data_IF_850447634434
#
_entry.id   IF_850447634434
#
_cell.length_a   1.000
_cell.length_b   1.000
_cell.length_c   1.000
_cell.angle_alpha   90.00
_cell.angle_beta   90.00
_cell.angle_gamma   90.00
#
_symmetry.space_group_name_H-M   'P 1'
#
loop_
_entity.id
_entity.type
_entity.pdbx_description
1 polymer ?
#
# COMPACT_ATOMS: atom_id res chain seq x y z
N UNK A 1 -19.78 -6.43 33.24
CA UNK A 1 -19.53 -6.41 31.48
C UNK A 1 -19.33 -4.77 31.38
N UNK A 2 -18.49 -4.36 31.37
CA UNK A 2 -18.33 -2.65 31.52
C UNK A 2 -17.88 -2.76 29.64
N UNK A 3 -18.86 -1.04 29.61
CA UNK A 3 -18.73 -1.20 27.81
C UNK A 3 -18.06 0.25 27.17
N UNK A 4 -16.79 -0.63 27.68
CA UNK A 4 -15.22 0.30 27.37
C UNK A 4 -14.18 -0.41 26.67
N UNK A 5 -14.56 -1.30 25.89
CA UNK A 5 -13.93 -2.27 24.87
C UNK A 5 -14.48 -1.45 23.21
N UNK A 6 -14.50 -0.23 23.20
CA UNK A 6 -14.65 0.36 21.60
C UNK A 6 -13.51 0.19 21.38
N UNK A 7 -12.91 -1.14 20.56
CA UNK A 7 -11.74 -1.50 19.82
C UNK A 7 -11.73 -0.51 18.88
N UNK A 8 -11.09 0.49 19.59
CA UNK A 8 -10.32 1.65 18.24
C UNK A 8 -9.68 0.53 17.52
N UNK A 9 -10.05 -0.22 16.24
CA UNK A 9 -9.24 -0.48 14.84
C UNK A 9 -8.86 1.00 14.46
N UNK A 10 -7.77 1.91 15.46
CA UNK A 10 -7.04 2.01 14.29
C UNK A 10 -6.18 1.24 13.76
N UNK A 11 -6.10 1.22 12.56
CA UNK A 11 -5.86 0.71 11.36
C UNK A 11 -4.14 0.98 11.66
N UNK A 12 -3.02 -0.26 11.03
CA UNK A 12 -1.71 0.31 11.79
C UNK A 12 -1.60 0.94 10.41
N UNK A 13 -0.67 2.12 11.47
CA UNK A 13 0.44 3.43 10.71
C UNK A 13 1.65 2.82 9.93
N UNK A 14 1.80 2.96 8.89
CA UNK A 14 2.28 2.17 7.97
C UNK A 14 4.03 3.24 7.81
N UNK A 15 4.92 2.25 8.27
CA UNK A 15 6.58 2.58 8.81
C UNK A 15 6.91 3.46 7.55
N UNK A 16 7.81 4.23 7.46
CA UNK A 16 8.46 4.68 6.51
C UNK A 16 9.35 3.47 5.86
N UNK A 17 9.74 1.99 6.16
CA UNK A 17 9.84 1.18 5.55
C UNK A 17 9.07 0.58 4.28
N UNK A 18 7.83 0.47 5.02
CA UNK A 18 6.74 -0.26 4.36
C UNK A 18 6.09 0.97 3.18
N UNK A 19 6.08 2.24 3.20
CA UNK A 19 5.91 3.17 2.42
C UNK A 19 7.23 3.04 1.29
N UNK A 20 8.61 2.87 1.54
CA UNK A 20 9.91 2.25 0.79
C UNK A 20 9.36 1.15 0.42
N UNK A 21 9.27 0.37 0.92
CA UNK A 21 8.81 -1.07 0.13
C UNK A 21 7.73 -1.27 -1.29
N UNK A 22 6.77 -0.24 -0.97
CA UNK A 22 5.07 0.13 -1.82
C UNK A 22 5.84 0.62 -3.12
N UNK A 23 6.66 2.03 -2.45
CA UNK A 23 7.22 2.90 -3.65
C UNK A 23 8.12 2.65 -4.61
N UNK A 24 8.75 1.15 -4.20
CA UNK A 24 9.92 0.82 -5.12
C UNK A 24 9.14 -0.24 -6.32
N UNK A 25 7.98 -0.42 -6.38
CA UNK A 25 7.21 -0.78 -7.07
C UNK A 25 6.64 0.21 -8.07
N UNK A 26 6.78 1.34 -8.04
CA UNK A 26 6.33 2.44 -8.79
C UNK A 26 7.67 2.97 -10.08
N UNK A 27 7.38 3.26 -10.92
CA UNK A 27 8.07 3.86 -12.02
C UNK A 27 8.76 5.22 -11.92
N UNK A 28 9.83 5.86 -11.60
CA UNK A 28 9.45 7.51 -11.81
C UNK A 28 8.47 8.77 -11.94
N UNK A 29 7.40 8.56 -13.27
CA UNK A 29 6.62 8.98 -13.18
C UNK A 29 5.08 8.89 -12.39
N UNK A 30 4.97 7.76 -11.96
CA UNK A 30 4.22 7.23 -10.93
C UNK A 30 4.70 7.54 -9.38
N UNK A 31 5.90 7.48 -9.19
CA UNK A 31 6.23 8.58 -7.92
C UNK A 31 6.39 9.77 -8.05
N UNK A 32 6.41 10.64 -9.31
CA UNK A 32 6.10 11.70 -9.83
C UNK A 32 4.81 12.37 -9.17
N UNK A 33 3.89 11.48 -9.89
CA UNK A 33 2.19 11.53 -9.77
C UNK A 33 1.99 11.47 -8.13
N UNK A 34 2.42 10.50 -7.13
CA UNK A 34 2.50 10.67 -5.59
C UNK A 34 2.83 11.88 -5.45
N UNK A 35 3.87 12.55 -5.63
CA UNK A 35 4.16 13.96 -5.00
C UNK A 35 3.18 15.07 -5.56
N UNK A 36 2.93 14.98 -6.45
CA UNK A 36 2.00 15.87 -7.41
C UNK A 36 0.58 16.01 -6.83
N UNK A 37 -0.02 14.88 -6.10
CA UNK A 37 -1.41 14.80 -5.65
C UNK A 37 -1.11 14.62 -4.05
N UNK A 38 -0.43 14.51 -3.55
CA UNK A 38 0.34 14.50 -1.87
C UNK A 38 0.50 16.26 -1.92
N UNK A 39 1.00 16.64 -2.81
CA UNK A 39 1.34 17.66 -2.42
C UNK A 39 0.35 18.89 -2.72
N UNK A 40 -0.45 18.62 -3.93
CA UNK A 40 -1.38 19.58 -3.85
C UNK A 40 -2.93 19.28 -2.38
N UNK A 41 -2.83 18.18 -1.92
CA UNK A 41 -3.61 18.15 -0.89
C UNK A 41 -3.24 18.68 0.40
N UNK A 42 -1.87 18.83 0.67
CA UNK A 42 -1.49 19.52 1.73
C UNK A 42 -1.31 20.85 1.61
N UNK A 43 -1.12 21.27 0.21
CA UNK A 43 -0.93 22.42 -0.15
C UNK A 43 -2.18 23.37 0.18
N UNK A 44 -3.11 22.42 -0.13
CA UNK A 44 -4.61 23.05 0.23
C UNK A 44 -4.85 22.90 2.22
N UNK A 45 -4.32 22.47 2.88
CA UNK A 45 -4.31 22.44 4.56
C UNK A 45 -3.31 23.96 4.67
N UNK A 46 -2.28 24.21 4.02
CA UNK A 46 -1.44 25.62 4.52
C UNK A 46 -2.33 26.59 4.18
N UNK A 47 -2.74 27.10 5.59
CA UNK A 47 -3.82 28.30 5.73
C UNK A 47 -2.79 29.62 5.27
N UNK A 48 -1.17 30.04 5.33
CA UNK A 48 -0.96 30.89 5.44
C UNK A 48 -0.01 30.98 3.60
N UNK A 49 -0.87 32.41 3.13
CA UNK A 49 -0.44 32.22 1.54
C UNK A 49 0.88 32.21 1.32
N UNK A 50 2.14 32.88 1.53
CA UNK A 50 3.32 33.04 1.23
C UNK A 50 4.09 31.29 1.54
N UNK A 51 3.84 30.62 2.64
CA UNK A 51 3.83 29.24 2.36
C UNK A 51 3.00 28.12 1.64
N UNK A 52 2.05 28.38 1.16
CA UNK A 52 1.48 27.84 0.30
C UNK A 52 2.03 28.16 -1.23
N UNK A 53 2.46 29.52 -1.13
CA UNK A 53 3.14 29.72 -2.61
C UNK A 53 4.12 28.84 -2.82
N UNK A 54 5.54 28.65 -1.72
CA UNK A 54 6.43 27.94 -1.71
C UNK A 54 6.41 26.51 -1.25
N UNK A 55 5.42 25.59 -0.76
CA UNK A 55 4.71 24.49 -0.91
C UNK A 55 4.77 24.34 -2.50
N UNK A 56 3.86 25.15 -3.53
CA UNK A 56 3.47 24.94 -4.43
C UNK A 56 4.61 24.71 -5.50
N UNK A 57 5.55 25.80 -5.45
CA UNK A 57 6.93 25.71 -5.72
C UNK A 57 8.05 24.58 -5.74
N UNK A 58 8.25 23.82 -4.35
CA UNK A 58 8.93 22.75 -4.28
C UNK A 58 7.94 21.50 -4.60
N UNK A 59 6.71 21.50 -4.65
CA UNK A 59 6.21 20.35 -5.17
C UNK A 59 6.10 20.31 -6.55
N UNK A 60 6.02 21.26 -7.29
CA UNK A 60 6.22 21.33 -8.92
C UNK A 60 7.71 21.04 -9.10
N UNK A 61 8.68 21.51 -8.47
CA UNK A 61 9.90 21.22 -9.12
C UNK A 61 10.45 19.76 -8.45
N UNK A 62 9.88 19.12 -7.26
CA UNK A 62 10.51 17.99 -7.12
C UNK A 62 9.42 17.12 -7.60
N UNK A 63 8.07 17.18 -8.40
CA UNK A 63 7.59 16.47 -9.31
C UNK A 63 7.92 16.51 -10.35
N UNK A 64 8.90 17.52 -11.50
CA UNK A 64 9.11 17.12 -12.45
C UNK A 64 11.01 16.84 -12.21
N UNK A 65 11.49 16.85 -11.52
CA UNK A 65 12.45 15.91 -11.33
C UNK A 65 12.54 14.72 -11.06
N UNK A 66 11.91 14.45 -10.38
CA UNK A 66 11.13 12.95 -10.55
C UNK A 66 10.54 12.32 -11.56
N UNK A 67 10.22 12.87 -12.50
CA UNK A 67 9.35 12.31 -13.41
C UNK A 67 10.31 11.78 -14.83
N UNK A 68 11.37 12.28 -14.37
CA UNK A 68 12.75 11.55 -15.10
C UNK A 68 12.72 12.96 -16.35
N UNK A 69 14.24 12.75 -16.61
CA UNK A 69 14.75 13.48 -17.50
C UNK A 69 15.66 12.83 -18.87
N UNK A 70 15.41 13.20 -19.93
CA UNK A 70 15.79 12.34 -21.05
C UNK A 70 17.48 12.52 -21.15
N UNK A 71 18.07 12.99 -20.22
CA UNK A 71 19.57 13.55 -20.03
C UNK A 71 20.19 13.75 -18.54
N UNK A 72 21.38 13.07 -18.42
CA UNK A 72 21.59 13.52 -16.43
C UNK A 72 22.39 14.79 -16.26
N UNK A 73 22.49 15.20 -17.24
CA UNK A 73 23.14 16.80 -17.21
C UNK A 73 21.40 17.71 -16.59
N UNK A 74 20.03 17.53 -17.53
CA UNK A 74 19.09 18.15 -17.18
C UNK A 74 18.47 16.69 -15.98
N UNK A 75 18.60 15.55 -15.51
CA UNK A 75 17.97 15.26 -14.26
C UNK A 75 19.14 15.88 -13.19
N UNK A 76 20.22 16.13 -13.03
CA UNK A 76 21.12 16.71 -12.19
C UNK A 76 20.73 18.24 -11.84
N UNK A 77 20.32 19.22 -13.32
CA UNK A 77 19.86 20.26 -12.58
C UNK A 77 18.51 20.82 -12.02
N UNK A 78 17.98 19.61 -12.47
CA UNK A 78 16.54 19.34 -11.96
C UNK A 78 16.27 18.92 -10.29
N UNK A 79 17.25 17.98 -10.20
CA UNK A 79 17.12 18.05 -8.75
C UNK A 79 17.79 18.82 -7.75
N UNK A 80 18.79 19.70 -8.33
CA UNK A 80 19.53 20.85 -7.84
C UNK A 80 18.26 22.06 -7.65
N UNK A 81 17.50 22.35 -8.72
CA UNK A 81 16.47 23.12 -8.46
C UNK A 81 15.35 22.76 -7.83
N UNK A 82 15.18 21.54 -7.27
CA UNK A 82 13.97 20.54 -6.47
C UNK A 82 14.70 21.02 -4.84
N UNK A 83 16.19 20.91 -4.78
CA UNK A 83 16.61 20.84 -3.29
C UNK A 83 16.68 22.33 -3.39
N UNK A 84 16.87 23.18 -3.79
CA UNK A 84 16.63 24.61 -3.77
C UNK A 84 15.43 25.03 -3.27
N UNK A 85 14.64 24.92 -3.93
CA UNK A 85 12.94 25.00 -3.61
C UNK A 85 13.14 24.23 -2.34
N UNK A 86 13.49 23.36 -1.84
CA UNK A 86 12.65 22.82 -1.05
C UNK A 86 13.68 22.79 0.41
N UNK A 87 14.65 23.19 0.50
CA UNK A 87 15.69 23.73 1.11
C UNK A 87 14.86 25.83 1.75
N UNK A 88 14.79 26.05 0.60
CA UNK A 88 14.19 27.75 0.80
C UNK A 88 12.74 27.62 1.62
N UNK A 89 11.97 26.81 1.78
CA UNK A 89 10.64 26.03 2.14
C UNK A 89 10.91 25.94 3.31
N UNK A 90 12.00 24.83 3.73
CA UNK A 90 12.26 24.63 5.21
C UNK A 90 12.89 25.77 6.39
N UNK A 91 13.91 26.87 4.88
CA UNK A 91 14.25 27.56 5.74
C UNK A 91 13.00 28.78 6.18
N UNK A 92 12.10 29.03 5.82
CA UNK A 92 11.07 30.01 5.70
C UNK A 92 10.31 29.21 7.05
N UNK A 93 10.10 27.85 6.88
CA UNK A 93 9.59 27.48 8.21
C UNK A 93 10.14 27.48 9.43
N UNK A 94 11.42 27.50 9.76
CA UNK A 94 12.16 27.45 10.58
C UNK A 94 11.92 28.71 11.25
N UNK A 95 12.28 29.94 9.80
CA UNK A 95 12.26 31.25 10.47
C UNK A 95 11.26 31.99 11.25
N UNK A 96 9.78 31.38 10.56
CA UNK A 96 8.56 31.32 11.06
C UNK A 96 8.59 30.73 12.79
N UNK A 97 8.81 29.40 12.83
CA UNK A 97 8.88 28.98 14.31
C UNK A 97 9.51 29.55 15.22
N UNK A 98 10.27 30.34 14.72
CA UNK A 98 11.19 31.30 15.95
C UNK A 98 10.54 32.55 16.21
N UNK A 99 9.76 32.83 14.91
CA UNK A 99 9.10 34.20 15.58
C UNK A 99 8.05 34.36 15.48
N UNK A 100 7.61 33.61 16.27
CA UNK A 100 5.57 33.40 16.16
C UNK A 100 5.25 32.55 17.51
N UNK A 101 6.00 31.78 17.93
CA UNK A 101 5.67 31.10 19.09
C UNK A 101 4.25 30.05 19.37
N UNK A 102 3.73 29.94 18.21
CA UNK A 102 2.73 29.24 17.61
C UNK A 102 2.39 28.06 16.62
N UNK A 103 1.31 27.50 16.76
CA UNK A 103 1.54 26.25 16.03
C UNK A 103 2.00 25.64 14.82
N UNK A 104 3.45 25.48 14.51
CA UNK A 104 3.92 24.66 13.31
C UNK A 104 2.65 24.27 12.39
N UNK A 105 2.86 24.68 10.97
CA UNK A 105 1.99 24.56 10.24
C UNK A 105 2.17 23.30 9.39
N UNK A 106 1.43 21.58 10.35
CA UNK A 106 2.05 20.68 9.90
C UNK A 106 2.27 20.10 8.65
N UNK A 107 1.00 20.56 7.80
CA UNK A 107 1.37 20.16 6.55
C UNK A 107 2.32 20.85 5.60
N UNK A 108 2.91 22.33 6.10
CA UNK A 108 3.75 22.74 4.85
C UNK A 108 5.00 21.94 5.79
N UNK A 109 5.53 21.35 7.01
CA UNK A 109 6.14 20.39 7.49
C UNK A 109 6.15 18.97 6.88
N UNK A 110 5.04 18.32 6.34
CA UNK A 110 4.93 17.32 5.67
C UNK A 110 5.36 17.27 4.05
N UNK A 111 4.92 18.79 3.63
CA UNK A 111 5.93 18.97 2.40
C UNK A 111 7.21 18.85 2.16
N UNK A 112 7.74 19.61 3.23
CA UNK A 112 9.15 19.69 3.52
C UNK A 112 9.45 18.47 3.05
N UNK A 113 9.34 17.01 4.21
CA UNK A 113 9.75 15.89 3.67
C UNK A 113 9.31 14.88 2.62
N UNK A 114 8.04 15.17 2.20
CA UNK A 114 7.02 15.02 0.91
C UNK A 114 8.23 15.36 -0.30
N UNK A 115 8.79 16.64 -0.68
CA UNK A 115 10.11 17.02 -1.24
C UNK A 115 11.13 16.47 -1.29
N UNK A 116 11.81 15.92 -0.24
CA UNK A 116 13.10 15.49 0.18
C UNK A 116 13.52 14.40 -1.12
N UNK A 117 14.63 13.80 -1.01
CA UNK A 117 15.28 12.58 -1.23
C UNK A 117 14.41 11.19 -1.32
N UNK A 118 13.74 11.40 -0.11
CA UNK A 118 13.38 10.18 0.45
C UNK A 118 11.84 10.30 0.77
N UNK A 119 11.09 9.49 -0.55
CA UNK A 119 9.45 9.71 -0.81
C UNK A 119 9.08 8.98 0.46
N UNK A 120 9.57 7.99 1.26
CA UNK A 120 8.85 7.14 2.10
C UNK A 120 8.49 7.57 3.20
N UNK A 121 9.91 8.81 3.27
CA UNK A 121 9.55 9.47 4.65
C UNK A 121 8.62 11.13 4.41
N UNK A 122 8.64 10.96 3.11
CA UNK A 122 7.09 12.09 2.42
C UNK A 122 5.63 11.41 2.93
N UNK A 123 5.57 10.16 2.29
CA UNK A 123 4.01 9.36 2.70
C UNK A 123 4.18 9.28 4.23
N UNK A 124 5.08 8.94 4.86
CA UNK A 124 5.05 8.86 6.48
C UNK A 124 4.58 10.11 6.74
N UNK A 125 5.24 11.38 6.70
CA UNK A 125 4.82 12.57 6.62
C UNK A 125 3.55 12.91 6.70
N UNK A 126 3.27 12.79 5.39
CA UNK A 126 1.96 12.76 4.72
C UNK A 126 0.48 12.65 5.63
N UNK A 127 0.99 10.95 5.45
CA UNK A 127 -0.34 10.17 6.64
C UNK A 127 -0.65 10.85 8.43
N UNK A 128 0.05 11.97 8.53
CA UNK A 128 -0.16 11.80 9.79
C UNK A 128 -0.85 13.51 9.73
N UNK A 129 -1.07 14.63 8.79
CA UNK A 129 -1.89 15.26 8.01
C UNK A 129 -2.98 14.53 7.20
N UNK A 130 -2.58 14.01 6.45
CA UNK A 130 -3.95 13.56 5.72
C UNK A 130 -4.80 12.43 6.13
N UNK A 131 -4.17 11.50 7.50
CA UNK A 131 -4.65 10.15 7.50
C UNK A 131 -4.42 8.94 6.39
N UNK A 132 -3.27 7.79 7.50
CA UNK A 132 -3.07 6.91 6.62
C UNK A 132 -3.27 6.48 5.37
N UNK A 133 -5.19 5.63 5.05
CA UNK A 133 -6.06 5.20 4.68
C UNK A 133 -6.33 6.31 3.01
N UNK A 134 -6.03 7.40 3.42
CA UNK A 134 -5.80 8.46 2.47
C UNK A 134 -4.98 8.33 1.70
N UNK A 135 -3.74 8.46 2.09
CA UNK A 135 -2.47 8.26 1.54
C UNK A 135 -2.07 7.00 1.28
N UNK A 136 -2.38 5.84 1.73
CA UNK A 136 -2.58 4.55 1.13
C UNK A 136 -3.25 4.22 -0.39
N UNK A 137 -4.19 4.45 -0.52
CA UNK A 137 -5.23 4.56 -1.62
C UNK A 137 -4.87 5.54 -2.36
N UNK A 138 -4.25 6.80 -2.12
CA UNK A 138 -3.69 7.48 -3.06
C UNK A 138 -2.21 7.03 -4.23
N UNK A 139 -1.56 6.25 -3.30
CA UNK A 139 -0.02 6.00 -3.51
C UNK A 139 -0.98 4.70 -4.22
N UNK A 140 -1.32 3.77 -3.85
CA UNK A 140 -2.41 2.19 -4.54
C UNK A 140 -2.87 2.68 -5.91
N UNK A 141 -3.23 3.96 -6.25
CA UNK A 141 -3.82 4.28 -7.29
C UNK A 141 -3.05 4.59 -8.34
N UNK A 142 -1.57 5.08 -8.16
CA UNK A 142 -0.87 6.27 -8.92
C UNK A 142 -0.36 4.52 -9.01
N UNK A 143 0.30 4.05 -8.50
CA UNK A 143 1.52 3.23 -8.84
C UNK A 143 0.70 2.05 -9.62
N UNK A 144 0.65 2.25 -10.97
CA UNK A 144 -0.32 1.25 -11.94
C UNK A 144 0.57 0.47 -12.91
N UNK A 145 1.62 0.42 -12.78
CA UNK A 145 2.81 -0.30 -13.27
C UNK A 145 3.16 -1.94 -12.58
N UNK A 146 2.42 -2.11 -11.51
CA UNK A 146 2.61 -2.65 -10.55
C UNK A 146 2.01 -3.89 -11.48
N UNK A 147 2.83 -5.05 -11.28
CA UNK A 147 1.82 -6.45 -12.09
C UNK A 147 0.78 -7.43 -10.94
N UNK A 148 0.45 -6.76 -9.86
CA UNK A 148 0.03 -7.41 -8.89
C UNK A 148 -1.64 -6.75 -8.21
N UNK A 149 -2.69 -7.66 -7.65
CA UNK A 149 -3.38 -7.19 -7.53
C UNK A 149 -3.43 -6.40 -6.62
N UNK A 150 -4.12 -5.04 -6.52
CA UNK A 150 -3.97 -3.68 -5.44
C UNK A 150 -4.63 -3.97 -4.40
N UNK A 151 -5.55 -4.54 -4.69
CA UNK A 151 -7.57 -4.55 -4.14
C UNK A 151 -6.51 -6.25 -2.46
N UNK A 152 -6.17 -6.64 -3.17
CA UNK A 152 -6.10 -8.08 -2.82
C UNK A 152 -4.48 -7.68 -1.63
N UNK A 153 -3.86 -6.84 -2.14
CA UNK A 153 -2.73 -6.15 -1.13
C UNK A 153 -3.10 -5.10 -0.02
N UNK A 154 -4.00 -4.45 -0.67
CA UNK A 154 -4.49 -3.76 0.34
C UNK A 154 -5.37 -4.60 1.70
N UNK A 155 -6.25 -5.95 1.18
CA UNK A 155 -6.67 -6.37 1.97
C UNK A 155 -5.85 -7.37 3.02
N UNK A 156 -4.72 -7.75 2.38
CA UNK A 156 -3.38 -8.43 3.28
C UNK A 156 -3.15 -7.49 4.40
N UNK A 157 -2.66 -6.23 3.79
CA UNK A 157 -1.99 -5.18 4.67
C UNK A 157 -2.42 -4.75 5.89
N UNK A 158 -4.36 -4.51 5.58
CA UNK A 158 -4.83 -4.38 6.81
C UNK A 158 -5.42 -5.80 7.56
N UNK A 159 -5.25 -7.14 6.73
CA UNK A 159 -5.29 -7.92 7.91
C UNK A 159 -4.02 -8.32 9.12
N UNK A 160 -3.16 -7.58 8.95
CA UNK A 160 -1.96 -7.51 9.64
C UNK A 160 -0.85 -8.15 9.38
N UNK A 161 -0.74 -8.26 7.65
CA UNK A 161 0.30 -9.04 6.93
C UNK A 161 1.36 -8.31 7.01
N UNK A 162 2.70 -8.20 6.67
CA UNK A 162 3.81 -6.74 6.77
C UNK A 162 3.63 -6.50 5.11
N UNK A 163 4.27 -5.59 4.49
CA UNK A 163 4.09 -5.06 3.52
C UNK A 163 5.10 -5.62 2.82
N UNK A 164 5.97 -6.25 3.20
CA UNK A 164 6.83 -7.33 1.78
C UNK A 164 6.25 -8.38 2.07
N UNK A 165 5.80 -9.06 2.72
CA UNK A 165 5.29 -10.63 2.72
C UNK A 165 4.00 -10.24 2.16
N UNK A 166 2.65 -9.36 1.97
CA UNK A 166 2.09 -8.79 1.17
C UNK A 166 2.23 -8.81 0.06
N UNK A 167 3.26 -8.13 -0.57
CA UNK A 167 3.48 -7.91 -1.93
C UNK A 167 4.02 -9.20 -2.99
N UNK A 168 4.76 -10.59 -2.50
CA UNK A 168 5.60 -11.80 -2.34
C UNK A 168 3.88 -12.21 -3.19
N UNK A 169 3.01 -11.97 -1.98
CA UNK A 169 1.86 -12.96 -2.02
C UNK A 169 1.05 -12.09 -2.74
N UNK A 170 0.71 -11.22 -3.39
CA UNK A 170 -0.16 -10.22 -4.33
C UNK A 170 0.93 -10.41 -6.15
N UNK A 171 1.89 -10.93 -5.76
CA UNK A 171 2.80 -10.86 -7.07
C UNK A 171 2.50 -12.52 -7.15
N UNK A 172 2.51 -13.66 -6.69
CA UNK A 172 2.46 -15.40 -6.52
C UNK A 172 0.85 -14.91 -7.27
N UNK A 173 0.20 -14.16 -6.69
CA UNK A 173 -1.09 -14.29 -6.81
C UNK A 173 -1.73 -13.60 -8.96
N UNK A 174 -0.81 -12.86 -9.17
CA UNK A 174 -0.93 -12.21 -10.24
C UNK A 174 -0.68 -13.50 -10.99
N UNK A 175 -0.18 -14.98 -10.94
CA UNK A 175 0.19 -15.69 -12.21
C UNK A 175 -1.53 -16.21 -11.97
N UNK A 176 -2.36 -16.35 -10.83
CA UNK A 176 -3.41 -16.92 -11.23
C UNK A 176 -4.90 -15.78 -10.70
N UNK A 177 -4.90 -14.73 -11.89
CA UNK A 177 -5.08 -13.78 -11.98
C UNK A 177 -6.64 -14.08 -12.83
N UNK A 178 -6.31 -15.58 -13.65
CA UNK A 178 -8.24 -16.65 -13.97
C UNK A 178 -8.89 -17.21 -12.44
N UNK A 179 -8.12 -17.29 -11.14
CA UNK A 179 -8.74 -17.47 -10.64
C UNK A 179 -10.41 -16.88 -10.05
N UNK A 180 -11.02 -17.12 -9.83
CA UNK A 180 -12.50 -16.69 -9.28
C UNK A 180 -11.74 -15.38 -7.78
N UNK A 181 -12.74 -14.45 -7.67
CA UNK A 181 -12.17 -13.70 -6.86
C UNK A 181 -12.36 -14.10 -5.42
N UNK A 182 -13.53 -15.02 -5.44
CA UNK A 182 -14.03 -15.03 -4.36
C UNK A 182 -12.87 -15.65 -3.31
N UNK A 183 -11.94 -16.95 -4.14
CA UNK A 183 -10.97 -17.77 -4.60
C UNK A 183 -9.43 -17.75 -4.15
N UNK A 184 -9.83 -16.05 -4.97
CA UNK A 184 -8.28 -15.12 -4.43
C UNK A 184 -8.29 -14.51 -3.40
N UNK A 185 -9.25 -13.91 -2.34
CA UNK A 185 -9.61 -13.27 -1.68
C UNK A 185 -9.87 -14.54 -0.29
N UNK A 186 -9.91 -16.21 -0.75
CA UNK A 186 -9.76 -16.68 0.48
C UNK A 186 -8.05 -16.98 1.29
N UNK A 187 -7.42 -16.68 0.33
CA UNK A 187 -6.16 -16.22 0.34
C UNK A 187 -5.65 -15.38 1.58
N UNK A 188 -6.23 -14.64 1.56
CA UNK A 188 -5.95 -13.40 2.70
C UNK A 188 -6.47 -14.14 4.43
N UNK A 189 -7.87 -14.80 4.36
CA UNK A 189 -8.17 -15.77 5.18
C UNK A 189 -7.40 -16.70 5.68
N UNK A 190 -6.52 -16.97 5.03
CA UNK A 190 -5.55 -18.52 5.42
C UNK A 190 -4.59 -18.27 5.96
N UNK A 191 -4.04 -16.99 5.26
CA UNK A 191 -2.23 -16.47 5.62
C UNK A 191 -2.49 -15.87 6.76
N UNK A 192 -3.84 -15.22 7.34
CA UNK A 192 -4.33 -14.55 8.28
C UNK A 192 -4.77 -15.32 9.90
N UNK A 193 -4.90 -16.42 9.60
CA UNK A 193 -4.70 -17.76 10.64
C UNK A 193 -3.64 -18.56 10.37
N UNK A 194 -2.27 -17.88 9.77
CA UNK A 194 -0.93 -18.48 9.77
C UNK A 194 -0.69 -19.63 8.72
N UNK A 195 -1.49 -19.65 8.04
CA UNK A 195 -1.41 -20.75 6.70
C UNK A 195 0.26 -20.04 5.71
N UNK A 196 0.52 -21.62 5.52
CA UNK A 196 2.11 -20.95 4.41
C UNK A 196 1.65 -20.33 3.12
N UNK A 197 1.77 -19.53 2.22
CA UNK A 197 1.57 -19.31 1.33
C UNK A 197 1.85 -20.62 0.58
N UNK A 198 2.86 -21.16 -0.01
CA UNK A 198 2.74 -21.77 -0.87
C UNK A 198 2.01 -23.30 -0.67
N UNK A 199 1.35 -23.82 0.37
CA UNK A 199 0.72 -24.65 1.04
C UNK A 199 -0.94 -24.40 0.02
N UNK A 200 -1.16 -22.97 0.66
CA UNK A 200 -1.80 -21.94 0.29
C UNK A 200 -2.35 -22.43 -1.35
N UNK A 201 -1.51 -21.58 -1.65
CA UNK A 201 -1.52 -21.64 -3.87
C UNK A 201 -1.75 -23.08 -4.29
N UNK A 202 -1.09 -23.66 -3.52
CA UNK A 202 -1.22 -25.18 -3.74
C UNK A 202 -2.42 -26.01 -3.78
N UNK A 203 -2.78 -25.88 -2.74
CA UNK A 203 -4.22 -26.18 -1.86
C UNK A 203 -5.44 -25.73 -2.99
N UNK A 204 -5.08 -24.39 -3.27
CA UNK A 204 -6.50 -23.71 -4.28
C UNK A 204 -6.07 -24.01 -5.42
N UNK A 205 -4.60 -23.90 -5.69
CA UNK A 205 -4.87 -24.41 -7.56
C UNK A 205 -5.64 -25.71 -7.53
N UNK A 206 -5.45 -26.97 -6.45
CA UNK A 206 -6.08 -28.32 -6.50
C UNK A 206 -7.48 -27.91 -6.39
N UNK A 207 -7.88 -27.03 -5.71
CA UNK A 207 -9.80 -27.24 -5.93
C UNK A 207 -10.23 -26.37 -7.48
N UNK A 208 -9.24 -25.29 -8.25
CA UNK A 208 -9.64 -24.67 -9.10
C UNK A 208 -9.15 -25.52 -10.18
N UNK A 209 -8.31 -26.91 -10.55
CA UNK A 209 -8.69 -27.60 -11.72
C UNK A 209 -9.55 -28.71 -11.43
N UNK A 210 -9.99 -28.83 -10.13
CA UNK A 210 -10.82 -29.92 -10.11
C UNK A 210 -12.36 -29.94 -10.50
N UNK A 211 -12.14 -28.72 -11.69
CA UNK A 211 -13.96 -28.90 -12.38
C UNK A 211 -14.92 -28.88 -11.43
N UNK A 212 -14.85 -28.30 -10.30
CA UNK A 212 -16.15 -28.07 -9.26
C UNK A 212 -16.98 -27.20 -9.86
N UNK A 213 -18.60 -26.77 -9.26
CA UNK A 213 -19.34 -25.91 -9.50
C UNK A 213 -19.15 -24.42 -8.45
N UNK A 214 -18.98 -23.63 -8.94
CA UNK A 214 -18.78 -22.24 -8.21
C UNK A 214 -19.55 -22.71 -7.00
N UNK A 215 -20.22 -23.36 -6.85
CA UNK A 215 -21.11 -22.94 -5.02
C UNK A 215 -20.32 -24.60 -4.78
N UNK A 216 -19.90 -25.34 -5.17
CA UNK A 216 -19.15 -26.19 -4.62
C UNK A 216 -17.90 -25.57 -3.90
N UNK A 217 -17.16 -25.32 -5.22
CA UNK A 217 -15.90 -24.00 -4.76
C UNK A 217 -15.97 -23.46 -3.62
N UNK A 218 -16.91 -22.64 -3.30
CA UNK A 218 -17.51 -22.04 -2.10
C UNK A 218 -17.37 -23.37 -0.62
N UNK A 219 -18.37 -24.10 -0.94
CA UNK A 219 -18.17 -24.99 -0.07
C UNK A 219 -16.47 -25.84 0.45
N UNK A 220 -15.96 -25.72 -0.83
CA UNK A 220 -14.94 -26.39 -0.47
C UNK A 220 -13.80 -25.45 0.60
N UNK A 221 -13.59 -23.85 -0.21
CA UNK A 221 -13.18 -22.87 0.78
C UNK A 221 -13.36 -22.96 2.34
N UNK A 222 -14.82 -22.93 2.48
CA UNK A 222 -15.50 -23.07 3.47
C UNK A 222 -15.00 -24.23 4.67
N UNK A 223 -14.89 -25.93 4.42
CA UNK A 223 -14.69 -26.62 4.69
C UNK A 223 -13.24 -26.76 5.08
N UNK A 224 -12.29 -26.04 3.93
CA UNK A 224 -10.90 -25.56 4.50
C UNK A 224 -10.12 -24.60 5.74
N UNK A 225 -11.38 -23.55 5.23
CA UNK A 225 -11.06 -22.73 6.57
C UNK A 225 -11.81 -23.06 8.10
N UNK A 226 -12.62 -24.51 8.23
CA UNK A 226 -13.10 -24.50 9.59
C UNK A 226 -11.83 -25.29 10.53
N UNK A 227 -11.40 -24.96 11.97
CA UNK A 227 -10.94 -24.79 12.32
C UNK A 227 -10.33 -25.94 12.60
N UNK A 228 -11.58 -27.35 12.51
CA UNK A 228 -11.57 -28.96 12.79
C UNK A 228 -11.68 -30.00 11.28
N UNK A 229 -10.84 -29.25 10.43
CA UNK A 229 -10.72 -29.51 9.04
C UNK A 229 -10.18 -31.12 8.69
N UNK A 230 -10.92 -32.03 8.45
CA UNK A 230 -9.96 -33.18 8.75
C UNK A 230 -9.36 -33.42 7.48
N UNK A 231 -9.00 -32.49 6.57
CA UNK A 231 -8.39 -32.43 5.41
C UNK A 231 -7.13 -31.90 5.34
N UNK A 232 -6.71 -30.82 6.19
CA UNK A 232 -5.75 -30.02 5.85
C UNK A 232 -5.94 -29.35 4.86
N UNK A 233 -4.46 -28.52 4.54
CA UNK A 233 -4.38 -27.97 3.37
C UNK A 233 -4.37 -28.91 2.31
N UNK A 234 -5.57 -29.94 2.14
CA UNK A 234 -5.49 -30.97 1.01
C UNK A 234 -6.66 -30.47 -0.01
N UNK A 235 -6.25 -29.90 -1.12
CA UNK A 235 -7.40 -29.27 -2.07
C UNK A 235 -7.82 -30.49 -2.64
N UNK A 236 -7.39 -31.68 -3.18
CA UNK A 236 -7.74 -33.14 -3.85
C UNK A 236 -8.47 -33.72 -3.02
N UNK A 237 -8.18 -33.70 -1.68
CA UNK A 237 -9.27 -34.39 -0.75
C UNK A 237 -10.39 -33.82 -0.49
N UNK A 238 -10.43 -32.62 -0.27
CA UNK A 238 -11.67 -31.97 -0.45
C UNK A 238 -12.64 -31.87 -1.69
N UNK A 239 -11.92 -31.49 -2.44
CA UNK A 239 -13.08 -31.94 -4.17
C UNK A 239 -13.40 -33.20 -4.45
N UNK A 240 -12.45 -34.22 -3.89
CA UNK A 240 -12.76 -35.71 -4.31
C UNK A 240 -13.90 -36.27 -3.18
N UNK A 241 -14.15 -35.29 -1.78
CA UNK A 241 -15.47 -35.72 -1.40
C UNK A 241 -16.85 -34.72 -1.61
N UNK A 242 -16.17 -33.82 -2.09
CA UNK A 242 -17.36 -33.09 -2.82
C UNK A 242 -18.18 -33.39 -3.92
N UNK A 243 -17.52 -34.39 -4.81
CA UNK A 243 -17.60 -35.52 -5.84
C UNK A 243 -18.46 -36.78 -5.14
N UNK A 244 -18.40 -36.85 -3.83
CA UNK A 244 -18.57 -38.01 -3.84
C UNK A 244 -17.87 -38.80 -3.98
N UNK A 245 -16.17 -38.78 -4.17
CA UNK A 245 -15.31 -39.91 -4.58
C UNK A 245 -14.29 -40.09 -2.98
N UNK A 246 -14.25 -41.97 -2.50
CA UNK A 246 -13.44 -42.04 -1.77
C UNK A 246 -12.06 -42.23 -2.07
N UNK A 247 -11.26 -41.14 -1.71
CA UNK A 247 -9.77 -41.57 -1.79
C UNK A 247 -9.05 -42.56 -0.98
N UNK A 248 -8.97 -43.98 -1.37
CA UNK A 248 -8.31 -44.22 -0.72
C UNK A 248 -6.46 -44.09 -0.42
N UNK A 249 -6.23 -43.83 0.48
CA UNK A 249 -5.10 -43.28 1.12
C UNK A 249 -4.22 -45.09 1.00
#
# INVERSE_FOLDING_TARGET
>A
MTPDELDTNEEPVLSAADWSALLALGTAPERAAVVERLGADLAAQVRRPLLQRAVTVAVKARAEAWRGARSEQVAARLDDEADTATSRLAKTLAHMRVQQDEHIEPAAGAVVELCGRDLALGCWAAQEVLGMVYVRNLVMTALRSASFDRDILLELITAGISVEHGLEVAAALARYSWWPTHMRRSVVTFLKNGGDVDEVMRCLNDVAFSRLSSMQQRTALSMLQAEDTPYGMDGVAVAATLRGITLTR
#
